data_IF_516383583325
#
_entry.id   IF_516383583325
#
_cell.length_a   1.000
_cell.length_b   1.000
_cell.length_c   1.000
_cell.angle_alpha   90.00
_cell.angle_beta   90.00
_cell.angle_gamma   90.00
#
_symmetry.space_group_name_H-M   'P 1'
#
loop_
_entity.id
_entity.type
_entity.pdbx_description
1 polymer ?
#
# COMPACT_ATOMS: atom_id res chain seq x y z
N UNK A 1 8.15 -14.80 24.42
CA UNK A 1 7.35 -14.71 23.68
C UNK A 1 7.65 -13.91 22.10
N UNK A 2 7.70 -14.38 21.40
CA UNK A 2 7.54 -14.24 19.44
C UNK A 2 6.77 -13.06 19.22
N UNK A 3 7.41 -11.69 18.92
CA UNK A 3 6.49 -11.01 18.53
C UNK A 3 5.80 -11.34 17.39
N UNK A 4 4.46 -11.21 17.25
CA UNK A 4 3.89 -11.92 15.80
C UNK A 4 3.50 -10.65 15.38
N UNK A 5 4.34 -9.98 14.59
CA UNK A 5 3.87 -9.00 13.41
C UNK A 5 2.63 -9.22 12.66
N UNK A 6 1.60 -8.12 13.15
CA UNK A 6 0.29 -8.43 12.64
C UNK A 6 0.58 -7.49 11.48
N UNK A 7 0.39 -8.23 10.50
CA UNK A 7 0.10 -7.67 8.98
C UNK A 7 -1.52 -7.20 8.09
N UNK A 8 -1.35 -5.96 7.98
CA UNK A 8 -3.14 -5.71 7.28
C UNK A 8 -3.01 -5.69 5.83
N UNK A 9 -3.77 -6.06 5.23
CA UNK A 9 -3.91 -5.86 3.73
C UNK A 9 -5.37 -5.70 3.26
N UNK A 10 -5.84 -4.29 2.60
CA UNK A 10 -6.89 -3.87 2.43
C UNK A 10 -7.01 -3.84 0.96
N UNK A 11 -8.02 -4.55 0.00
CA UNK A 11 -8.04 -4.35 -1.06
C UNK A 11 -9.45 -3.95 -1.60
N UNK A 12 -9.30 -2.65 -2.68
CA UNK A 12 -10.81 -2.51 -3.23
C UNK A 12 -11.16 -2.94 -4.75
N UNK A 13 -12.36 -3.69 -4.38
CA UNK A 13 -12.41 -4.10 -6.03
C UNK A 13 -14.09 -3.85 -6.36
N UNK A 14 -14.45 -3.55 -7.24
CA UNK A 14 -15.93 -2.99 -8.12
C UNK A 14 -16.21 -4.46 -8.09
N UNK A 15 -16.60 -4.93 -7.30
CA UNK A 15 -17.59 -6.09 -7.27
C UNK A 15 -19.00 -6.02 -7.88
N UNK A 16 -19.42 -6.94 -8.19
CA UNK A 16 -20.62 -7.73 -8.70
C UNK A 16 -21.90 -7.81 -7.75
N UNK A 17 -21.39 -9.09 -7.21
CA UNK A 17 -21.31 -9.88 -6.51
C UNK A 17 -21.18 -9.97 -4.84
N UNK A 18 -21.01 -9.05 -3.89
CA UNK A 18 -20.07 -9.71 -2.71
C UNK A 18 -20.24 -10.94 -2.10
N UNK A 19 -21.37 -11.17 -1.35
CA UNK A 19 -21.18 -12.66 -1.40
C UNK A 19 -20.34 -13.96 -1.75
N UNK A 20 -20.48 -14.15 -3.21
CA UNK A 20 -19.27 -14.80 -3.79
C UNK A 20 -18.10 -14.85 -3.43
N UNK A 21 -17.86 -13.15 -3.59
CA UNK A 21 -16.63 -13.42 -3.79
C UNK A 21 -15.55 -13.44 -2.25
N UNK A 22 -16.77 -13.05 -1.15
CA UNK A 22 -16.67 -13.31 0.30
C UNK A 22 -16.05 -15.05 0.43
N UNK A 23 -16.71 -15.67 0.18
CA UNK A 23 -16.72 -17.07 -0.02
C UNK A 23 -15.65 -17.77 -0.23
N UNK A 24 -15.17 -17.40 -1.87
CA UNK A 24 -13.89 -17.38 -2.28
C UNK A 24 -12.82 -17.42 -1.87
N UNK A 25 -12.54 -15.52 -1.02
CA UNK A 25 -11.44 -15.61 -0.27
C UNK A 25 -11.26 -15.86 1.08
N UNK A 26 -12.32 -16.12 2.04
CA UNK A 26 -12.60 -17.19 2.92
C UNK A 26 -11.85 -18.11 2.49
N UNK A 27 -12.58 -18.99 1.62
CA UNK A 27 -12.31 -20.60 1.27
C UNK A 27 -10.63 -20.81 1.04
N UNK A 28 -10.38 -19.14 0.09
CA UNK A 28 -8.80 -19.32 -0.16
C UNK A 28 -7.47 -19.13 0.80
N UNK A 29 -8.07 -18.25 1.39
CA UNK A 29 -6.97 -17.76 2.51
C UNK A 29 -7.25 -18.42 3.73
N UNK A 30 -8.00 -18.75 4.29
CA UNK A 30 -7.98 -20.26 5.18
C UNK A 30 -7.97 -21.71 5.40
N UNK A 31 -7.40 -22.14 3.80
CA UNK A 31 -6.61 -23.30 3.73
C UNK A 31 -5.62 -23.06 3.65
N UNK A 32 -4.37 -22.22 4.17
CA UNK A 32 -3.24 -22.74 4.27
C UNK A 32 -2.89 -22.72 5.91
N UNK A 33 -2.11 -24.23 6.02
CA UNK A 33 -2.03 -24.30 7.54
C UNK A 33 -0.67 -23.23 8.15
N UNK A 34 -1.48 -22.67 9.67
CA UNK A 34 0.07 -21.99 10.49
C UNK A 34 -0.32 -20.58 10.17
N UNK A 35 -1.18 -19.87 9.88
CA UNK A 35 -1.28 -18.74 9.92
C UNK A 35 -2.73 -18.60 10.54
N UNK A 36 -2.64 -17.68 11.52
CA UNK A 36 -4.28 -16.54 12.21
C UNK A 36 -4.51 -16.03 11.25
N UNK A 37 -5.95 -16.22 9.96
CA UNK A 37 -5.99 -14.84 9.52
C UNK A 37 -7.74 -14.22 10.09
N UNK A 38 -7.69 -12.98 9.75
CA UNK A 38 -8.91 -12.46 9.86
C UNK A 38 -9.50 -12.03 8.68
N UNK A 39 -10.49 -11.71 7.80
CA UNK A 39 -10.88 -11.60 6.66
C UNK A 39 -11.91 -9.74 7.27
N UNK A 40 -12.12 -8.72 6.51
CA UNK A 40 -12.90 -7.87 6.41
C UNK A 40 -13.27 -7.28 5.58
N UNK A 41 -14.82 -7.60 4.64
CA UNK A 41 -15.04 -6.68 3.73
C UNK A 41 -16.60 -6.00 3.60
N UNK A 42 -16.64 -5.27 3.66
CA UNK A 42 -18.04 -4.70 3.92
C UNK A 42 -18.59 -4.62 5.41
N UNK A 43 -19.65 -5.62 5.54
CA UNK A 43 -20.35 -5.88 6.83
C UNK A 43 -19.95 -7.16 7.27
N UNK A 44 -19.23 -7.77 6.26
CA UNK A 44 -18.32 -9.38 6.06
C UNK A 44 -17.25 -9.24 7.32
N UNK A 45 -17.23 -10.39 8.07
CA UNK A 45 -15.85 -10.58 9.01
C UNK A 45 -15.98 -11.78 9.53
N UNK A 46 -14.29 -12.23 9.33
CA UNK A 46 -14.14 -13.70 9.70
C UNK A 46 -12.95 -13.91 10.40
N UNK A 47 -12.61 -14.72 10.95
CA UNK A 47 -10.98 -15.09 12.06
C UNK A 47 -11.59 -14.73 13.52
N UNK A 48 -10.10 -14.91 14.16
CA UNK A 48 -9.92 -14.47 15.61
C UNK A 48 -10.27 -13.25 16.09
N UNK A 49 -10.59 -12.98 17.41
CA UNK A 49 -11.29 -11.98 17.66
C UNK A 49 -10.32 -10.44 17.85
N UNK A 50 -9.26 -10.56 17.82
CA UNK A 50 -8.32 -10.08 18.23
C UNK A 50 -7.85 -9.72 16.95
N UNK A 51 -7.92 -10.35 15.83
CA UNK A 51 -7.44 -10.28 14.86
C UNK A 51 -8.44 -9.31 13.59
N UNK A 52 -9.60 -9.54 14.14
CA UNK A 52 -11.00 -9.11 13.20
C UNK A 52 -10.88 -7.91 13.63
N UNK A 53 -11.00 -7.60 15.29
CA UNK A 53 -10.86 -5.82 15.13
C UNK A 53 -10.04 -4.97 14.49
N UNK A 54 -9.05 -5.63 15.06
CA UNK A 54 -7.82 -4.91 13.33
C UNK A 54 -7.98 -4.94 11.96
N UNK A 55 -8.41 -6.00 11.47
CA UNK A 55 -8.64 -6.03 10.04
C UNK A 55 -9.84 -5.18 9.61
N UNK A 56 -11.20 -5.14 11.04
CA UNK A 56 -11.94 -4.06 10.23
C UNK A 56 -11.69 -3.15 10.53
N UNK A 57 -10.84 -2.31 11.57
CA UNK A 57 -9.99 -1.07 11.64
C UNK A 57 -9.26 -0.57 10.51
N UNK A 58 -8.29 -1.36 9.84
CA UNK A 58 -7.63 -1.45 8.13
C UNK A 58 -8.95 -0.93 7.44
N UNK A 59 -9.42 -1.84 7.37
CA UNK A 59 -10.60 -1.60 6.25
C UNK A 59 -11.29 -0.44 5.90
N UNK A 60 -11.41 -0.06 7.52
CA UNK A 60 -12.31 1.46 7.64
C UNK A 60 -11.69 2.52 7.42
N UNK A 61 -10.55 2.68 7.59
CA UNK A 61 -9.11 3.39 7.39
C UNK A 61 -8.86 3.67 6.10
N UNK A 62 -8.64 2.50 5.57
CA UNK A 62 -8.85 2.14 3.93
C UNK A 62 -9.98 2.76 3.37
N UNK A 63 -10.89 2.60 3.14
CA UNK A 63 -12.56 2.92 3.11
C UNK A 63 -12.43 4.20 3.31
N UNK A 64 -11.72 4.82 4.08
CA UNK A 64 -12.05 6.23 4.61
C UNK A 64 -10.78 6.89 3.80
N UNK A 65 -10.43 6.51 2.76
CA UNK A 65 -8.34 7.21 2.90
C UNK A 65 -7.23 7.41 3.48
N UNK A 66 -7.98 7.10 5.01
CA UNK A 66 -7.04 7.98 6.01
C UNK A 66 -5.48 6.96 6.29
N UNK A 67 -5.60 5.55 5.57
CA UNK A 67 -4.80 4.87 6.23
C UNK A 67 -4.33 3.85 5.10
N UNK A 68 -3.36 3.29 4.90
CA UNK A 68 -3.03 1.90 3.87
C UNK A 68 -2.04 1.84 2.37
N UNK A 69 -1.35 1.20 2.02
CA UNK A 69 -0.82 1.12 1.39
C UNK A 69 -1.31 0.57 -0.36
N UNK A 70 -1.36 1.33 -1.54
CA UNK A 70 -1.59 1.07 -2.73
C UNK A 70 -0.44 -0.05 -3.31
N UNK A 71 -0.84 -1.34 -3.18
CA UNK A 71 0.24 -2.24 -4.29
C UNK A 71 -0.23 -2.11 -5.61
N UNK A 72 -1.67 -2.17 -6.25
CA UNK A 72 -2.41 -2.32 -7.70
C UNK A 72 -3.30 -0.91 -7.40
N UNK A 73 -2.58 -0.09 -8.46
CA UNK A 73 -3.94 1.46 -8.49
C UNK A 73 -3.82 1.48 -10.17
N UNK A 74 -4.50 2.22 -10.61
CA UNK A 74 -4.39 2.62 -12.00
C UNK A 74 -3.23 3.51 -12.00
N UNK A 75 -2.76 3.02 -13.39
CA UNK A 75 -1.23 3.82 -14.03
C UNK A 75 0.03 3.04 -13.02
N UNK A 76 -0.58 2.35 -12.75
CA UNK A 76 0.99 1.55 -12.04
C UNK A 76 1.88 0.61 -13.00
N UNK A 77 1.71 0.16 -13.71
CA UNK A 77 2.59 -0.20 -14.60
C UNK A 77 2.99 0.97 -15.87
N UNK A 78 2.44 2.24 -15.87
CA UNK A 78 3.40 2.88 -16.59
C UNK A 78 4.61 4.09 -15.46
N UNK A 79 4.70 3.54 -14.00
CA UNK A 79 5.73 3.29 -13.39
C UNK A 79 6.89 3.12 -13.38
N UNK A 80 7.54 3.09 -14.18
CA UNK A 80 8.67 1.80 -14.74
C UNK A 80 10.04 3.29 -15.59
N UNK A 81 11.15 2.54 -14.78
CA UNK A 81 12.30 3.37 -15.29
C UNK A 81 12.76 4.38 -14.38
N UNK A 82 12.98 5.49 -14.71
CA UNK A 82 12.96 6.82 -15.00
C UNK A 82 12.01 7.89 -14.91
N UNK A 83 11.43 8.49 -14.96
CA UNK A 83 9.91 9.33 -15.29
C UNK A 83 9.92 10.86 -14.36
N UNK A 84 9.87 11.83 -14.75
CA UNK A 84 9.43 12.72 -13.91
C UNK A 84 8.32 12.93 -13.01
N UNK A 85 8.52 13.81 -12.04
CA UNK A 85 6.75 14.02 -10.92
C UNK A 85 6.26 14.45 -11.63
N UNK A 86 5.45 15.31 -12.73
CA UNK A 86 4.98 15.45 -13.69
C UNK A 86 4.36 14.40 -14.41
N UNK A 87 4.91 13.27 -15.04
CA UNK A 87 5.01 11.85 -16.00
C UNK A 87 4.21 10.88 -14.65
N UNK A 88 4.52 10.96 -13.50
CA UNK A 88 4.40 9.77 -12.64
C UNK A 88 2.69 10.12 -12.04
N UNK A 89 2.72 11.35 -11.79
CA UNK A 89 1.21 11.44 -11.14
C UNK A 89 0.11 12.47 -12.60
N UNK A 90 0.71 12.30 -13.73
CA UNK A 90 -0.30 12.27 -14.88
C UNK A 90 -0.88 11.19 -15.44
N UNK A 91 0.10 10.01 -15.28
CA UNK A 91 0.35 8.45 -15.88
C UNK A 91 -0.44 7.77 -15.04
N UNK A 92 -0.91 7.81 -13.58
CA UNK A 92 -0.94 7.34 -12.16
C UNK A 92 -2.44 8.04 -11.37
N UNK A 93 -3.03 6.86 -10.35
CA UNK A 93 -4.05 7.62 -9.63
C UNK A 93 -2.84 8.14 -8.22
N UNK A 94 -1.70 8.42 -8.15
CA UNK A 94 -0.95 9.14 -7.40
C UNK A 94 -1.09 10.81 -7.29
N UNK A 95 -2.06 11.66 -6.48
CA UNK A 95 -2.54 12.39 -6.23
C UNK A 95 -1.17 13.76 -6.04
N UNK A 96 -0.24 13.05 -4.87
CA UNK A 96 1.13 13.88 -4.56
C UNK A 96 2.51 13.01 -4.54
N UNK A 97 3.45 13.69 -4.99
CA UNK A 97 4.76 12.95 -4.07
C UNK A 97 5.48 14.09 -3.21
N UNK A 98 5.69 13.13 -2.41
CA UNK A 98 6.45 14.03 -1.19
C UNK A 98 8.23 13.83 -1.03
N UNK A 99 8.51 14.87 -0.70
CA UNK A 99 10.14 14.90 -0.34
C UNK A 99 10.19 14.13 0.82
N UNK A 100 10.70 13.58 1.53
CA UNK A 100 10.45 13.41 3.19
C UNK A 100 11.36 14.54 3.89
N UNK A 101 10.77 15.34 4.71
CA UNK A 101 11.27 16.26 5.36
C UNK A 101 11.60 17.58 4.84
N UNK A 102 11.51 17.84 3.31
CA UNK A 102 11.06 18.41 2.42
C UNK A 102 9.90 19.30 2.18
N UNK A 103 9.11 18.54 1.72
CA UNK A 103 7.62 18.85 1.54
C UNK A 103 7.24 18.17 -0.14
N UNK A 104 6.47 18.99 -1.00
CA UNK A 104 5.76 18.80 -2.31
C UNK A 104 6.84 18.48 -3.41
N UNK A 105 6.87 17.70 -3.81
CA UNK A 105 8.50 17.39 -5.19
C UNK A 105 7.42 18.28 -6.23
N UNK A 106 8.77 18.92 -6.91
CA UNK A 106 8.70 19.94 -7.89
C UNK A 106 8.45 19.07 -9.21
N UNK A 107 7.58 19.39 -9.75
CA UNK A 107 7.10 18.38 -10.88
C UNK A 107 8.36 18.08 -12.18
N UNK A 108 9.09 18.47 -12.12
CA UNK A 108 10.19 18.82 -13.10
C UNK A 108 11.07 17.84 -12.70
N UNK A 109 11.26 17.28 -11.06
CA UNK A 109 12.21 16.43 -10.57
C UNK A 109 11.99 15.11 -11.45
N UNK A 110 13.37 14.35 -11.63
CA UNK A 110 13.00 12.57 -12.11
C UNK A 110 13.17 11.75 -10.59
N UNK A 111 12.12 10.86 -11.16
CA UNK A 111 12.04 9.60 -9.80
C UNK A 111 12.59 8.83 -11.04
N UNK A 112 13.79 7.74 -10.18
CA UNK A 112 14.05 6.74 -10.48
C UNK A 112 12.62 5.46 -9.78
N UNK A 113 11.97 4.78 -10.58
CA UNK A 113 11.22 4.26 -9.69
C UNK A 113 11.63 2.65 -8.85
N UNK A 114 12.53 2.43 -9.50
CA UNK A 114 13.06 0.92 -9.56
C UNK A 114 12.00 0.02 -10.01
N UNK A 115 10.90 0.26 -10.69
CA UNK A 115 9.81 -0.38 -10.98
C UNK A 115 8.90 -1.00 -9.16
N UNK A 116 9.18 0.04 -8.17
CA UNK A 116 8.77 -0.31 -7.17
C UNK A 116 7.96 0.68 -6.78
N UNK A 117 6.62 0.94 -6.66
CA UNK A 117 6.00 2.54 -6.27
C UNK A 117 4.82 1.43 -5.10
N UNK A 118 4.96 2.34 -4.52
CA UNK A 118 4.10 2.11 -2.83
C UNK A 118 3.40 3.28 -2.45
N UNK A 119 2.61 4.11 -2.71
CA UNK A 119 1.90 4.97 -2.10
C UNK A 119 0.81 4.74 -1.17
N UNK A 120 0.64 5.58 0.07
CA UNK A 120 -0.32 5.71 0.66
C UNK A 120 -1.00 6.25 0.88
N UNK A 121 -2.30 6.35 1.18
CA UNK A 121 -3.32 6.95 1.69
C UNK A 121 -3.10 7.86 2.71
N UNK A 122 -3.44 9.37 2.62
CA UNK A 122 -2.63 10.47 3.63
C UNK A 122 -3.67 11.40 3.52
N UNK A 123 -4.68 11.58 4.29
CA UNK A 123 -5.52 12.62 4.27
C UNK A 123 -6.80 12.78 2.91
N UNK A 124 -6.88 11.38 2.87
CA UNK A 124 -7.95 11.34 1.33
C UNK A 124 -7.14 11.48 0.01
N UNK A 125 -5.86 11.72 0.21
CA UNK A 125 -4.75 11.62 -1.13
C UNK A 125 -4.11 10.85 -1.30
N UNK A 126 -3.74 9.86 -2.49
CA UNK A 126 -2.95 8.67 -2.79
C UNK A 126 -1.01 9.58 -2.88
N UNK A 127 -0.67 9.28 -1.72
CA UNK A 127 0.63 10.32 -1.79
C UNK A 127 2.24 9.41 -1.79
N UNK A 128 2.83 9.24 -2.80
CA UNK A 128 3.87 8.71 -3.12
C UNK A 128 5.13 9.34 -2.57
N UNK A 129 5.77 8.87 -1.01
CA UNK A 129 6.57 9.00 -0.25
C UNK A 129 8.23 8.75 -1.24
N UNK A 130 9.12 10.26 -1.04
CA UNK A 130 10.29 9.76 -1.44
C UNK A 130 11.20 10.18 -1.11
N UNK A 131 12.72 10.16 -1.68
CA UNK A 131 13.86 10.70 -0.82
C UNK A 131 14.72 11.27 -1.49
N UNK A 132 15.41 12.16 -1.74
CA UNK A 132 16.97 12.31 -2.56
C UNK A 132 17.72 11.50 -2.45
N UNK A 133 18.43 11.11 -3.78
CA UNK A 133 19.13 10.42 -4.19
C UNK A 133 20.24 11.14 -4.71
N UNK A 134 21.59 10.08 -5.36
CA UNK A 134 22.84 10.91 -5.86
C UNK A 134 22.18 11.42 -7.29
N UNK A 135 22.83 12.94 -7.63
CA UNK A 135 22.29 12.99 -8.95
C UNK A 135 21.27 14.01 -8.86
N UNK A 136 21.11 14.20 -7.67
CA UNK A 136 19.59 15.16 -7.86
C UNK A 136 18.50 14.41 -8.00
N UNK A 137 18.59 13.20 -8.34
CA UNK A 137 17.24 12.47 -8.63
C UNK A 137 16.50 12.29 -7.25
N UNK A 138 14.90 11.83 -7.08
CA UNK A 138 14.38 11.03 -6.07
C UNK A 138 14.48 9.81 -6.35
N UNK A 139 13.63 8.98 -5.34
CA UNK A 139 13.65 7.80 -5.36
C UNK A 139 12.57 7.24 -4.31
N UNK A 140 11.32 6.52 -4.51
CA UNK A 140 10.68 6.28 -3.45
C UNK A 140 11.01 5.68 -2.41
N UNK A 141 10.64 5.72 -1.40
CA UNK A 141 11.20 6.04 0.09
C UNK A 141 11.03 4.09 0.66
N UNK A 142 10.11 3.66 -0.10
CA UNK A 142 9.89 2.00 0.29
C UNK A 142 11.28 1.11 -0.86
N UNK A 143 11.84 0.44 -0.60
CA UNK A 143 12.88 -0.21 -1.23
C UNK A 143 12.37 -1.81 -1.60
N UNK A 144 12.35 -2.72 -2.85
CA UNK A 144 11.96 -3.78 -3.45
C UNK A 144 12.00 -4.81 -2.18
N UNK A 145 13.61 -4.56 -2.33
CA UNK A 145 14.55 -5.84 -0.81
C UNK A 145 15.37 -4.87 -0.18
N UNK A 146 14.32 -4.46 1.15
CA UNK A 146 15.05 -3.96 2.40
C UNK A 146 16.33 -4.51 2.95
N UNK A 147 16.94 -3.77 3.12
CA UNK A 147 18.59 -4.06 3.34
C UNK A 147 18.48 -4.94 5.18
N UNK A 148 19.14 -6.24 5.65
CA UNK A 148 17.91 -6.85 6.74
C UNK A 148 18.14 -5.67 7.94
N UNK A 149 18.99 -5.27 8.01
CA UNK A 149 18.95 -3.62 9.09
C UNK A 149 17.68 -3.58 9.54
N UNK A 150 17.06 -3.40 8.26
CA UNK A 150 15.84 -2.52 8.28
C UNK A 150 14.84 -3.15 8.42
N UNK A 151 14.68 -4.68 8.48
CA UNK A 151 13.71 -5.38 8.74
C UNK A 151 13.99 -5.80 10.27
N UNK A 152 14.66 -5.22 10.98
CA UNK A 152 14.35 -5.89 12.30
C UNK A 152 14.21 -4.61 13.37
N UNK A 153 14.30 -3.87 13.07
CA UNK A 153 13.30 -2.70 13.67
C UNK A 153 12.85 -2.16 13.31
N UNK A 154 11.50 -2.61 13.48
CA UNK A 154 9.69 -2.14 13.63
C UNK A 154 9.19 -2.60 15.16
#
# INVERSE_FOLDING_TARGET
MADQRLSCLSVQLRLGDSDSIWRLLVEALTSGEGAAIALSMGDHHVGPDDLRAAAAAAARAHAARSSGRAVHFPGVSNLVGTISVHQLLAGSSIDRARVLAVGDADPEMVVVTRDHVRPLWSGGQLVLSTQTAVGGTLVPFETPDPSPCCADHR
#
